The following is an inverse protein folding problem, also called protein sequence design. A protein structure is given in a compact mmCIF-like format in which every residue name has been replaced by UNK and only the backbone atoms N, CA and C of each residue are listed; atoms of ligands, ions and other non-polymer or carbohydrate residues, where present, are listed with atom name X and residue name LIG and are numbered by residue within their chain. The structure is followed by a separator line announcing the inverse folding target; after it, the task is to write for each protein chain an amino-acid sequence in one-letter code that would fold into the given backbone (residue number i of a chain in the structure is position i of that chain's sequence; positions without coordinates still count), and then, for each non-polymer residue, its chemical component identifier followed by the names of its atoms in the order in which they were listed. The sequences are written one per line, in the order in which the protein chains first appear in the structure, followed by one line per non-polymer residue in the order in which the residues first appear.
data_IF_619242569802
#
_entry.id   IF_619242569802
#
_cell.length_a   1.000
_cell.length_b   1.000
_cell.length_c   1.000
_cell.angle_alpha   90.00
_cell.angle_beta   90.00
_cell.angle_gamma   90.00
#
_symmetry.space_group_name_H-M   'P 1'
#
loop_
_entity.id
_entity.type
_entity.pdbx_description
1 polymer ?
#
# COMPACT_ATOMS: atom_id res chain seq x y z
N UNK A 1 -16.20 5.14 18.78
CA UNK A 1 -15.21 5.99 19.32
C UNK A 1 -15.87 7.34 19.27
N UNK A 2 -15.47 8.25 19.73
CA UNK A 2 -16.32 9.75 19.68
C UNK A 2 -15.58 10.49 19.58
N UNK A 3 -15.34 11.49 19.69
CA UNK A 3 -14.39 13.08 19.68
C UNK A 3 -13.86 13.26 21.09
N UNK A 4 -14.49 13.04 22.14
CA UNK A 4 -14.06 13.16 23.66
C UNK A 4 -12.68 11.93 23.30
N UNK A 5 -13.15 11.02 23.37
CA UNK A 5 -12.16 9.57 23.32
C UNK A 5 -11.29 10.11 22.39
N UNK A 6 -11.06 10.86 21.59
CA UNK A 6 -9.95 11.14 20.39
C UNK A 6 -9.35 11.91 21.33
N UNK A 7 -9.66 12.99 21.88
CA UNK A 7 -9.32 14.20 22.31
C UNK A 7 -8.07 13.76 23.69
N UNK A 8 -8.81 13.32 24.46
CA UNK A 8 -7.98 12.00 25.57
C UNK A 8 -6.58 11.65 25.03
N UNK A 9 -7.01 10.69 24.32
CA UNK A 9 -5.80 9.79 23.10
C UNK A 9 -4.49 10.73 22.74
N UNK A 10 -5.44 12.25 22.12
CA UNK A 10 -4.08 12.97 21.93
C UNK A 10 -3.65 13.85 22.82
N UNK A 11 -4.07 13.78 23.72
CA UNK A 11 -3.64 14.24 25.55
C UNK A 11 -2.64 12.93 26.00
N UNK A 12 -2.92 11.76 25.64
CA UNK A 12 -1.98 10.74 26.11
C UNK A 12 -0.70 10.96 25.26
N UNK A 13 -1.32 10.91 24.30
CA UNK A 13 -0.04 10.86 23.18
C UNK A 13 0.95 11.90 23.15
N UNK A 14 0.45 13.57 23.53
CA UNK A 14 1.32 14.55 23.70
C UNK A 14 2.18 14.66 25.07
N UNK A 15 1.68 14.19 26.01
CA UNK A 15 2.23 13.71 27.49
C UNK A 15 3.02 12.42 27.23
N UNK A 16 3.46 11.97 26.56
CA UNK A 16 4.41 10.37 26.22
C UNK A 16 5.84 11.68 25.08
N UNK A 17 4.55 12.17 24.29
CA UNK A 17 5.82 12.82 23.48
C UNK A 17 7.03 13.96 24.64
N UNK A 18 6.39 14.53 25.08
CA UNK A 18 6.76 15.37 26.53
C UNK A 18 7.70 14.51 27.09
N UNK A 19 7.66 13.19 27.07
CA UNK A 19 8.53 12.36 28.19
C UNK A 19 9.49 12.01 27.68
N UNK A 20 9.58 12.04 26.00
CA UNK A 20 11.13 11.84 25.25
C UNK A 20 11.80 12.52 25.27
N UNK A 21 13.07 12.77 25.84
CA UNK A 21 14.07 13.72 25.98
C UNK A 21 14.78 13.80 24.55
N UNK A 22 14.93 14.99 24.63
CA UNK A 22 15.14 15.98 23.27
C UNK A 22 16.05 15.55 22.79
N UNK A 23 17.20 14.79 23.13
CA UNK A 23 18.39 14.41 22.23
C UNK A 23 18.17 12.83 21.33
N UNK A 24 16.87 12.33 22.00
CA UNK A 24 15.81 11.46 21.50
C UNK A 24 15.18 11.36 20.42
N UNK A 25 15.42 10.50 19.42
CA UNK A 25 14.55 10.48 18.44
C UNK A 25 12.99 9.69 18.57
N UNK A 26 12.40 10.82 18.23
CA UNK A 26 10.70 10.21 18.33
C UNK A 26 10.42 9.02 17.44
N UNK A 27 9.28 8.38 18.26
CA UNK A 27 8.67 7.33 16.74
C UNK A 27 7.81 6.63 17.66
N UNK A 28 6.68 6.46 17.25
CA UNK A 28 5.70 5.17 17.41
C UNK A 28 5.87 3.77 18.42
N UNK A 29 5.29 4.06 19.53
CA UNK A 29 4.94 2.96 20.15
C UNK A 29 4.18 1.69 19.35
N UNK A 30 4.00 0.94 18.17
CA UNK A 30 3.23 0.49 17.61
C UNK A 30 3.74 -0.71 17.80
N UNK A 31 2.99 -2.42 18.32
CA UNK A 31 2.95 -3.37 18.04
C UNK A 31 2.53 -4.15 16.64
N UNK A 32 2.64 -3.24 15.40
CA UNK A 32 2.42 -3.73 14.22
C UNK A 32 2.93 -3.08 13.40
N UNK A 33 4.21 -3.59 12.16
CA UNK A 33 4.72 -2.37 10.97
C UNK A 33 4.70 -3.25 10.14
N UNK A 34 3.80 -2.10 8.92
CA UNK A 34 3.93 -3.22 7.69
C UNK A 34 4.51 -2.86 6.51
N UNK A 35 5.53 -2.15 7.02
CA UNK A 35 7.32 -2.04 6.46
C UNK A 35 7.83 -3.44 6.54
N UNK A 36 8.26 -3.67 5.41
CA UNK A 36 9.26 -5.11 5.40
C UNK A 36 10.84 -5.06 5.58
N UNK A 37 11.12 -3.78 6.11
CA UNK A 37 12.41 -3.25 6.63
C UNK A 37 12.67 -3.20 8.33
N UNK A 38 13.91 -4.13 8.53
CA UNK A 38 14.26 -3.83 9.63
C UNK A 38 14.44 -2.37 10.40
N UNK A 39 14.39 -2.10 11.86
CA UNK A 39 14.29 -1.12 12.23
C UNK A 39 15.41 -1.39 13.44
N UNK A 40 15.96 0.00 13.98
CA UNK A 40 16.97 -0.09 15.09
C UNK A 40 16.33 -0.05 16.23
N UNK A 41 16.90 -1.02 17.51
CA UNK A 41 16.59 -0.92 18.39
C UNK A 41 16.79 0.55 19.14
N UNK A 42 15.31 0.97 19.70
CA UNK A 42 15.69 1.99 20.86
C UNK A 42 15.26 1.71 22.18
N UNK A 43 16.32 2.52 23.26
CA UNK A 43 15.68 2.82 24.45
C UNK A 43 14.76 3.97 24.54
N UNK A 44 14.80 5.06 24.04
CA UNK A 44 14.10 5.96 24.65
C UNK A 44 12.76 5.38 24.24
N UNK A 45 11.54 5.87 25.54
CA UNK A 45 9.87 5.48 25.13
C UNK A 45 9.20 6.36 24.03
N UNK A 46 8.42 5.70 23.51
CA UNK A 46 7.76 4.89 22.42
C UNK A 46 6.40 6.43 22.64
N UNK A 47 6.18 7.31 21.53
CA UNK A 47 4.83 8.04 21.28
C UNK A 47 3.51 6.50 21.68
N UNK A 48 2.53 7.26 22.12
CA UNK A 48 1.83 6.37 23.09
C UNK A 48 0.25 6.41 21.90
N UNK A 49 -0.18 5.62 21.21
CA UNK A 49 -1.12 5.80 20.57
C UNK A 49 -2.28 5.15 21.03
N UNK A 50 -2.58 4.50 22.03
CA UNK A 50 -3.47 3.55 22.43
C UNK A 50 -5.13 3.85 22.25
N UNK A 51 -5.14 5.56 22.28
CA UNK A 51 -6.42 6.34 22.32
C UNK A 51 -6.54 6.71 20.64
N UNK A 52 -5.38 5.89 20.16
CA UNK A 52 -6.06 6.86 18.15
C UNK A 52 -5.99 6.23 17.79
N UNK A 53 -7.03 5.00 17.54
CA UNK A 53 -7.72 3.94 16.68
C UNK A 53 -9.21 4.09 16.71
N UNK A 54 -9.85 3.56 15.48
CA UNK A 54 -11.45 3.35 14.83
C UNK A 54 -11.50 5.08 14.01
N UNK A 55 -13.12 4.88 14.29
CA UNK A 55 -13.75 5.58 13.86
C UNK A 55 -14.23 6.52 14.33
N UNK A 56 -14.27 8.38 14.48
CA UNK A 56 -14.28 8.88 15.33
C UNK A 56 -16.13 9.65 14.98
N UNK A 57 -16.10 9.39 13.55
CA UNK A 57 -17.47 9.31 13.26
C UNK A 57 -17.66 9.29 11.91
N UNK A 58 -19.03 8.90 11.38
CA UNK A 58 -19.54 9.18 9.70
C UNK A 58 -20.22 10.05 9.50
N UNK A 59 -20.44 10.74 8.60
CA UNK A 59 -21.29 11.49 7.81
C UNK A 59 -21.67 10.55 6.95
N UNK A 60 -23.48 9.88 6.30
CA UNK A 60 -23.41 9.58 5.69
C UNK A 60 -23.97 10.52 4.55
N UNK A 61 -24.82 12.11 5.00
CA UNK A 61 -24.71 12.71 3.94
C UNK A 61 -24.21 13.65 3.80
N UNK A 62 -23.17 13.78 4.00
CA UNK A 62 -21.70 14.61 3.22
C UNK A 62 -20.70 13.85 2.79
N UNK A 63 -20.79 11.83 2.86
CA UNK A 63 -20.30 11.11 2.36
C UNK A 63 -18.59 11.77 3.26
N UNK A 64 -18.29 11.60 4.31
CA UNK A 64 -17.07 12.22 4.85
C UNK A 64 -17.25 11.20 6.21
N UNK A 65 -16.06 11.03 6.41
CA UNK A 65 -15.40 10.34 8.17
C UNK A 65 -14.27 11.32 8.81
N UNK A 66 -14.33 11.21 9.80
CA UNK A 66 -13.59 11.53 10.37
C UNK A 66 -13.06 10.23 11.26
N UNK A 67 -11.68 10.20 11.47
CA UNK A 67 -11.04 8.73 11.06
C UNK A 67 -9.60 8.93 12.02
N UNK A 68 -9.29 8.34 13.30
CA UNK A 68 -8.19 8.21 13.99
C UNK A 68 -6.41 8.08 13.63
N UNK A 69 -5.51 8.01 13.74
CA UNK A 69 -4.45 8.01 12.57
C UNK A 69 -4.12 6.61 12.50
N UNK A 70 -4.40 5.84 13.47
CA UNK A 70 -3.70 4.31 14.05
C UNK A 70 -5.62 3.45 13.47
N UNK A 71 -6.28 4.26 13.21
CA UNK A 71 -7.40 3.66 12.76
C UNK A 71 -7.41 2.23 11.51
N UNK A 72 -7.31 1.00 11.41
CA UNK A 72 -7.48 0.19 10.18
C UNK A 72 -8.00 0.52 9.45
N UNK A 73 -7.68 0.11 8.03
CA UNK A 73 -8.61 -0.39 7.51
C UNK A 73 -9.53 -0.82 7.13
N UNK A 74 -9.63 -2.26 8.14
CA UNK A 74 -10.79 -3.07 8.35
C UNK A 74 -12.16 -2.53 9.33
N UNK A 75 -11.15 -1.63 10.31
CA UNK A 75 -12.53 -0.94 11.64
C UNK A 75 -13.25 0.12 10.80
N UNK A 76 -12.08 1.07 9.44
CA UNK A 76 -12.89 1.66 8.51
C UNK A 76 -13.96 1.11 7.74
N UNK A 77 -13.62 0.28 6.80
CA UNK A 77 -14.48 -0.07 6.23
C UNK A 77 -16.01 -1.50 7.13
N UNK A 78 -15.35 -1.45 8.09
CA UNK A 78 -16.49 -2.18 8.69
C UNK A 78 -17.56 -0.88 9.49
N UNK A 79 -16.80 0.19 9.74
CA UNK A 79 -17.92 1.25 10.19
C UNK A 79 -18.63 2.21 9.31
N UNK A 80 -18.22 1.74 7.52
CA UNK A 80 -18.61 2.87 6.30
C UNK A 80 -19.71 2.07 6.01
N UNK A 81 -19.41 0.70 5.77
CA UNK A 81 -20.32 0.14 4.94
C UNK A 81 -21.68 -0.47 5.29
N UNK A 82 -22.05 -0.33 6.57
CA UNK A 82 -23.71 -0.01 6.95
C UNK A 82 -24.27 0.83 6.44
N UNK A 83 -23.30 2.13 6.49
CA UNK A 83 -23.90 3.41 5.28
C UNK A 83 -24.18 3.43 4.07
N UNK A 84 -23.60 1.52 3.81
CA UNK A 84 -23.26 2.09 2.00
C UNK A 84 -22.17 2.82 1.40
N UNK A 85 -21.65 2.91 2.19
CA UNK A 85 -20.08 3.78 1.93
C UNK A 85 -18.99 3.11 2.07
N UNK A 86 -17.31 3.47 1.30
CA UNK A 86 -16.83 2.96 1.63
C UNK A 86 -15.52 4.25 1.19
N UNK A 87 -13.98 3.90 1.94
CA UNK A 87 -13.31 4.72 1.35
C UNK A 87 -13.07 4.52 0.30
N UNK A 88 -12.35 5.79 -0.19
CA UNK A 88 -12.23 5.80 -2.36
C UNK A 88 -11.16 4.64 -2.60
N UNK A 89 -10.31 4.72 -2.07
CA UNK A 89 -9.18 3.12 -1.96
C UNK A 89 -8.46 2.72 -0.81
N UNK A 90 -8.56 1.21 -0.69
CA UNK A 90 -9.44 0.04 0.76
C UNK A 90 -7.57 -0.68 -0.03
N UNK A 91 -5.90 -0.31 0.64
CA UNK A 91 -5.16 -1.22 0.60
C UNK A 91 -5.61 -2.51 1.46
N UNK A 92 -5.68 -3.62 0.69
CA UNK A 92 -6.34 -4.46 0.99
C UNK A 92 -5.61 -5.68 2.37
N UNK A 93 -4.58 -4.70 2.91
CA UNK A 93 -4.04 -5.55 4.06
C UNK A 93 -4.93 -5.45 5.26
N UNK A 94 -6.05 -5.52 5.73
CA UNK A 94 -6.54 -5.00 6.99
C UNK A 94 -5.92 -4.97 8.11
N UNK A 95 -4.67 -5.06 8.82
CA UNK A 95 -3.99 -4.45 9.09
C UNK A 95 -3.30 -2.95 8.68
N UNK A 96 -3.03 -2.47 7.71
CA UNK A 96 -3.23 -0.93 7.15
C UNK A 96 -3.82 -0.06 8.06
N UNK A 97 -2.79 1.08 8.23
CA UNK A 97 -3.42 2.22 8.95
C UNK A 97 -4.10 3.51 7.80
N UNK A 98 -5.22 3.96 7.86
CA UNK A 98 -5.09 5.22 6.92
C UNK A 98 -4.03 5.89 7.60
N UNK A 99 -3.78 6.54 8.51
CA UNK A 99 -2.66 7.16 8.32
C UNK A 99 -1.46 6.80 8.14
N UNK A 100 -0.96 5.63 8.31
CA UNK A 100 0.22 4.53 7.66
C UNK A 100 -0.11 4.55 6.48
N UNK A 101 -1.54 4.88 5.37
CA UNK A 101 -1.42 4.52 4.01
C UNK A 101 -1.27 5.92 3.67
N UNK A 102 -2.02 6.93 4.17
CA UNK A 102 -1.28 8.53 3.86
C UNK A 102 0.04 9.01 3.59
N UNK A 103 0.48 8.44 4.60
CA UNK A 103 1.94 8.86 5.30
C UNK A 103 3.13 8.03 4.25
N UNK A 104 2.73 7.03 3.96
CA UNK A 104 3.34 5.91 3.30
C UNK A 104 3.22 5.55 2.30
N UNK A 105 1.90 6.41 0.99
CA UNK A 105 1.34 5.57 0.43
C UNK A 105 0.47 4.13 0.15
N UNK A 106 -0.51 3.94 -0.59
CA UNK A 106 -1.39 2.78 -0.96
C UNK A 106 -2.10 3.11 -2.63
N UNK A 107 -2.33 1.95 -2.78
CA UNK A 107 -2.90 1.40 -3.98
C UNK A 107 -3.72 0.72 -4.13
N UNK A 108 -4.23 0.69 -4.94
CA UNK A 108 -5.37 -0.53 -4.99
C UNK A 108 -6.75 -0.49 -6.42
N UNK A 109 -6.98 -1.35 -7.04
CA UNK A 109 -7.66 -1.73 -8.10
C UNK A 109 -8.68 -0.34 -8.44
N UNK A 110 -9.27 0.33 -7.03
CA UNK A 110 -9.93 1.96 -7.50
C UNK A 110 -8.64 3.04 -7.63
N UNK A 111 -7.85 3.03 -8.07
CA UNK A 111 -6.66 3.79 -7.82
C UNK A 111 -7.27 4.19 -9.52
N UNK A 112 -6.68 3.52 -10.67
CA UNK A 112 -7.18 4.11 -11.40
C UNK A 112 -8.09 5.27 -11.84
N UNK A 113 -8.71 5.06 -10.97
CA UNK A 113 -10.15 6.14 -10.85
C UNK A 113 -10.39 7.54 -9.34
N UNK A 114 -9.77 6.58 -8.80
CA UNK A 114 -10.05 7.56 -7.49
C UNK A 114 -8.79 8.23 -6.97
N UNK A 115 -7.62 7.45 -7.55
CA UNK A 115 -6.03 8.25 -6.91
C UNK A 115 -5.71 7.32 -6.07
N UNK A 116 -5.51 7.59 -5.11
CA UNK A 116 -4.46 7.39 -3.78
C UNK A 116 -5.15 7.92 -2.08
N UNK A 117 -5.05 6.96 -1.70
CA UNK A 117 -5.65 7.24 -0.10
C UNK A 117 -5.39 8.81 0.19
N UNK A 118 -4.55 9.09 0.01
CA UNK A 118 -4.13 10.61 0.33
C UNK A 118 -4.81 11.76 -0.07
N UNK A 119 -5.19 11.26 -1.22
CA UNK A 119 -6.26 12.32 -2.45
C UNK A 119 -7.40 12.37 -1.80
N UNK A 120 -8.20 11.40 -1.14
CA UNK A 120 -9.32 11.28 -0.20
C UNK A 120 -9.54 11.91 1.05
N UNK A 121 -8.32 12.99 1.55
CA UNK A 121 -8.27 13.90 2.44
C UNK A 121 -8.64 15.03 2.46
N UNK A 122 -9.57 15.58 3.33
CA UNK A 122 -9.72 16.99 3.34
C UNK A 122 -9.45 17.73 4.39
N UNK A 123 -9.31 17.23 5.21
CA UNK A 123 -7.87 17.85 6.63
C UNK A 123 -7.16 17.25 7.22
N UNK A 124 -6.37 17.06 7.65
CA UNK A 124 -5.30 16.21 8.91
C UNK A 124 -4.56 16.90 10.14
N UNK A 125 -4.84 16.56 10.95
CA UNK A 125 -4.27 16.91 12.50
C UNK A 125 -2.83 15.93 12.30
N UNK A 126 -1.58 16.30 12.59
CA UNK A 126 -0.60 16.34 12.30
C UNK A 126 0.27 16.26 13.90
N UNK A 127 0.71 15.57 14.44
CA UNK A 127 1.61 15.58 15.52
C UNK A 127 2.91 15.93 14.79
N UNK A 128 3.54 17.39 15.29
CA UNK A 128 5.27 17.58 14.14
C UNK A 128 5.95 17.05 14.75
N UNK A 129 6.94 17.70 14.49
CA UNK A 129 8.68 17.89 15.31
C UNK A 129 8.74 18.66 16.88
N UNK A 130 7.94 19.87 16.39
CA UNK A 130 8.49 20.89 17.29
C UNK A 130 7.05 20.02 18.67
N UNK A 131 6.46 19.15 18.28
CA UNK A 131 5.32 18.82 19.28
C UNK A 131 3.80 19.35 19.77
N UNK A 132 3.71 20.21 18.14
CA UNK A 132 2.80 20.50 18.36
C UNK A 132 1.63 19.65 17.57
N UNK A 133 0.18 19.93 17.63
CA UNK A 133 -1.10 19.53 17.10
C UNK A 133 -0.77 20.36 15.99
N UNK A 134 -0.93 20.11 14.56
CA UNK A 134 -1.23 21.34 13.89
C UNK A 134 -2.25 20.49 12.92
N UNK A 135 -3.58 21.42 12.26
CA UNK A 135 -4.52 20.76 11.50
C UNK A 135 -4.16 21.36 10.00
N UNK A 136 -3.65 21.04 8.92
CA UNK A 136 -3.78 21.61 7.75
C UNK A 136 -4.83 20.81 6.94
N UNK A 137 -5.44 22.01 5.86
CA UNK A 137 -5.97 21.64 4.91
C UNK A 137 -5.21 21.84 3.28
N UNK A 138 -6.11 21.69 2.56
CA UNK A 138 -5.42 21.87 0.74
C UNK A 138 -5.63 24.07 0.50
N UNK A 139 -6.23 24.45 0.92
CA UNK A 139 -6.02 25.99 1.50
C UNK A 139 -6.24 26.98 2.12
N UNK A 140 -5.83 25.80 3.81
CA UNK A 140 -4.91 26.58 4.61
C UNK A 140 -3.92 27.05 5.12
N UNK A 141 -3.49 27.57 5.69
CA UNK A 141 -2.31 28.28 6.72
C UNK A 141 -1.13 27.57 6.14
N UNK A 142 -1.81 25.88 6.32
CA UNK A 142 -0.54 25.12 6.39
C UNK A 142 -0.83 23.60 5.38
N UNK A 143 -1.42 24.47 4.24
CA UNK A 143 -1.15 24.14 2.92
C UNK A 143 -0.10 22.93 2.50
N UNK A 144 1.42 23.51 2.28
CA UNK A 144 2.47 22.66 2.26
C UNK A 144 2.58 21.91 2.64
N UNK A 145 2.28 21.66 4.32
CA UNK A 145 2.48 20.55 5.24
C UNK A 145 1.12 19.41 4.29
N UNK A 146 -0.07 19.77 3.97
CA UNK A 146 -0.89 19.25 3.48
C UNK A 146 -0.55 18.74 2.44
N UNK A 147 -0.08 19.55 1.61
CA UNK A 147 0.30 18.55 0.13
C UNK A 147 1.82 17.85 0.56
N UNK A 148 2.75 18.48 1.03
CA UNK A 148 4.06 17.32 1.83
C UNK A 148 4.18 16.22 2.38
N UNK A 149 2.94 16.08 3.10
CA UNK A 149 2.60 14.56 4.28
C UNK A 149 2.64 13.70 3.57
N UNK A 150 1.60 13.45 2.22
CA UNK A 150 2.41 11.93 1.43
C UNK A 150 3.92 12.06 1.18
N UNK A 151 3.85 10.79 1.48
CA UNK A 151 5.22 10.19 0.89
C UNK A 151 6.14 10.26 1.89
N UNK A 152 6.09 11.02 3.20
CA UNK A 152 6.67 11.84 4.07
C UNK A 152 7.10 10.58 5.16
N UNK A 153 7.15 9.59 4.85
CA UNK A 153 7.20 8.10 5.64
C UNK A 153 7.36 8.66 7.14
N UNK A 154 6.45 9.96 8.12
CA UNK A 154 6.68 10.10 8.83
C UNK A 154 7.66 11.06 9.59
N UNK A 155 8.55 11.50 8.75
CA UNK A 155 9.03 12.58 8.91
C UNK A 155 9.30 13.89 9.16
N UNK A 156 7.71 14.29 8.36
CA UNK A 156 6.88 15.39 8.98
C UNK A 156 6.15 15.46 10.01
N UNK A 157 5.54 14.35 10.67
CA UNK A 157 5.04 14.39 11.94
C UNK A 157 4.44 12.71 11.69
N UNK A 158 3.21 12.77 12.72
CA UNK A 158 2.17 11.67 12.84
C UNK A 158 0.87 12.42 12.83
N UNK A 159 -0.19 11.09 12.00
CA UNK A 159 -1.38 12.15 11.78
C UNK A 159 -2.28 11.28 12.74
N UNK A 160 -3.16 12.12 13.46
CA UNK A 160 -3.69 11.79 14.48
C UNK A 160 -5.16 11.82 14.13
N UNK A 161 -5.60 12.52 13.62
CA UNK A 161 -7.32 12.70 12.95
C UNK A 161 -6.94 12.74 11.56
N UNK A 162 -7.92 12.16 10.65
CA UNK A 162 -7.94 12.34 9.01
C UNK A 162 -9.58 12.57 9.15
N UNK A 163 -9.57 13.36 7.92
CA UNK A 163 -10.89 13.61 7.47
C UNK A 163 -10.90 13.48 6.29
N UNK A 164 -11.61 12.28 5.60
CA UNK A 164 -11.81 11.63 4.47
C UNK A 164 -13.32 11.53 3.74
N UNK A 165 -13.19 11.96 2.36
CA UNK A 165 -13.85 11.46 1.26
C UNK A 165 -14.50 9.77 1.20
N UNK A 166 -15.84 9.94 1.42
CA UNK A 166 -16.06 8.12 0.88
C UNK A 166 -16.86 7.99 -0.31
N UNK A 167 -17.20 7.46 -0.87
CA UNK A 167 -17.88 6.71 -1.72
C UNK A 167 -18.95 5.86 -1.69
N UNK A 168 -20.23 6.21 -2.48
CA UNK A 168 -21.33 5.21 -2.42
C UNK A 168 -20.69 3.86 -2.98
N UNK A 169 -21.33 2.80 -2.17
CA UNK A 169 -20.78 1.19 -2.84
C UNK A 169 -21.99 0.41 -3.14
N UNK A 170 -22.30 -0.48 -3.75
CA UNK A 170 -23.23 -1.39 -4.15
C UNK A 170 -23.05 -2.20 -3.02
N UNK A 171 -23.53 -3.84 -2.80
CA UNK A 171 -23.64 -5.05 -2.07
C UNK A 171 -22.27 -6.00 -2.51
N UNK A 172 -22.77 -5.95 -3.91
CA UNK A 172 -21.90 -6.81 -4.61
C UNK A 172 -20.78 -6.42 -5.59
N UNK A 173 -19.85 -6.72 -6.25
CA UNK A 173 -18.83 -7.16 -7.22
C UNK A 173 -19.19 -8.06 -7.92
N UNK A 174 -19.45 -7.68 -9.45
CA UNK A 174 -19.54 -8.65 -10.11
C UNK A 174 -17.75 -9.14 -10.67
N UNK A 175 -17.23 -9.61 -11.08
CA UNK A 175 -16.30 -10.26 -11.73
C UNK A 175 -15.84 -10.62 -12.87
N UNK A 176 -14.88 -9.92 -13.98
CA UNK A 176 -14.70 -10.69 -14.85
C UNK A 176 -12.85 -10.87 -15.00
N UNK A 177 -12.44 -12.12 -15.05
CA UNK A 177 -10.86 -12.37 -14.91
C UNK A 177 -10.87 -12.15 -16.64
N UNK A 178 -9.85 -11.49 -17.28
CA UNK A 178 -9.77 -11.59 -19.03
C UNK A 178 -8.86 -11.96 -19.22
N UNK A 179 -8.41 -13.01 -19.75
CA UNK A 179 -7.04 -13.60 -20.03
C UNK A 179 -6.19 -13.06 -21.28
N UNK A 180 -5.11 -12.89 -21.21
CA UNK A 180 -4.07 -12.42 -22.27
C UNK A 180 -3.00 -13.43 -22.39
N UNK A 181 -2.96 -14.04 -23.39
CA UNK A 181 -1.42 -14.74 -24.29
C UNK A 181 0.19 -14.16 -24.66
N UNK A 182 -0.50 -12.61 -24.25
CA UNK A 182 0.57 -11.38 -24.69
C UNK A 182 0.46 -10.08 -24.01
N UNK A 183 1.66 -10.08 -22.97
CA UNK A 183 1.60 -8.59 -22.28
C UNK A 183 1.67 -7.48 -22.97
N UNK A 184 1.51 -7.02 -24.32
CA UNK A 184 0.88 -5.91 -25.36
C UNK A 184 -0.11 -5.71 -25.09
N UNK A 185 -0.51 -6.82 -25.26
CA UNK A 185 -2.03 -7.11 -25.71
C UNK A 185 -3.02 -6.38 -24.07
N UNK A 186 -2.05 -7.14 -23.12
CA UNK A 186 -2.52 -6.50 -22.16
C UNK A 186 -2.05 -5.17 -21.60
N UNK A 187 -1.10 -4.93 -22.25
CA UNK A 187 -0.74 -3.53 -22.07
C UNK A 187 -1.60 -2.39 -22.39
N UNK A 188 -2.19 -2.27 -23.57
CA UNK A 188 -3.09 -1.98 -24.93
C UNK A 188 -4.14 -1.79 -24.43
N UNK A 189 -4.86 -2.91 -23.65
CA UNK A 189 -6.34 -3.25 -23.15
C UNK A 189 -5.92 -2.74 -21.92
N UNK A 190 -5.49 -2.61 -20.90
CA UNK A 190 -5.45 -1.52 -19.91
C UNK A 190 -5.41 -0.30 -19.60
N UNK A 191 -4.91 0.06 -20.47
CA UNK A 191 -4.55 1.67 -20.99
C UNK A 191 -6.30 1.86 -21.61
N UNK A 192 -6.74 1.01 -22.42
CA UNK A 192 -7.99 1.71 -22.83
C UNK A 192 -9.04 1.61 -21.43
N UNK A 193 -8.89 0.12 -20.83
CA UNK A 193 -10.49 0.63 -19.59
C UNK A 193 -9.69 1.86 -19.17
N UNK A 194 -8.54 2.20 -18.53
CA UNK A 194 -7.91 3.27 -17.53
C UNK A 194 -9.04 4.50 -17.75
N UNK A 195 -9.02 4.49 -19.77
CA UNK A 195 -9.34 5.92 -20.58
C UNK A 195 -10.58 5.63 -20.33
N UNK A 196 -11.37 4.86 -20.93
CA UNK A 196 -12.82 4.23 -21.13
C UNK A 196 -13.57 4.11 -20.36
N UNK A 197 -12.69 3.57 -19.02
CA UNK A 197 -13.98 2.93 -18.02
C UNK A 197 -14.99 1.67 -18.04
N UNK A 198 -14.76 1.21 -18.96
CA UNK A 198 -15.86 0.08 -19.94
C UNK A 198 -14.45 -0.72 -20.49
N UNK A 199 -15.60 -1.94 -20.59
CA UNK A 199 -14.57 -2.85 -21.52
C UNK A 199 -16.11 -3.67 -21.82
N UNK A 200 -16.09 -3.85 -23.57
CA UNK A 200 -17.09 -4.73 -23.73
C UNK A 200 -17.99 -4.32 -23.48
N UNK A 201 -18.36 -3.06 -23.49
CA UNK A 201 -20.36 -2.11 -23.20
C UNK A 201 -20.64 -2.58 -21.54
N UNK A 202 -19.77 -2.89 -20.76
CA UNK A 202 -19.91 -3.39 -19.14
C UNK A 202 -18.62 -2.11 -18.30
N UNK A 203 -19.31 -1.42 -17.72
CA UNK A 203 -18.53 -0.01 -16.95
C UNK A 203 -17.46 -1.07 -15.92
N UNK A 204 -16.48 -0.71 -16.07
CA UNK A 204 -15.31 -0.96 -14.74
C UNK A 204 -15.30 0.07 -13.76
N UNK A 205 -15.37 -0.20 -12.63
CA UNK A 205 -15.72 0.28 -11.34
C UNK A 205 -14.05 -0.23 -10.62
N UNK A 206 -13.11 -1.09 -10.52
CA UNK A 206 -12.45 -1.85 -10.01
C UNK A 206 -11.61 -2.81 -10.83
N UNK A 207 -10.15 -2.33 -11.01
CA UNK A 207 -8.86 -3.14 -12.22
C UNK A 207 -7.76 -3.32 -11.95
N UNK A 208 -7.74 -4.49 -11.48
CA UNK A 208 -6.17 -5.09 -11.24
C UNK A 208 -5.80 -6.39 -12.44
N UNK A 209 -4.68 -6.55 -11.87
CA UNK A 209 -4.11 -8.16 -13.26
C UNK A 209 -3.12 -8.82 -12.26
N UNK A 210 -2.74 -10.04 -12.72
CA UNK A 210 -1.94 -11.19 -12.57
C UNK A 210 -0.92 -11.43 -13.58
N UNK A 211 0.32 -11.69 -13.62
CA UNK A 211 1.12 -12.14 -14.61
C UNK A 211 1.37 -13.32 -13.74
N UNK A 212 1.23 -14.40 -14.05
CA UNK A 212 1.67 -15.48 -14.34
C UNK A 212 3.19 -15.76 -15.10
N UNK A 213 3.24 -15.93 -16.27
CA UNK A 213 4.64 -15.69 -17.52
C UNK A 213 4.10 -14.42 -17.85
N UNK A 214 5.06 -14.94 -19.02
CA UNK A 214 5.00 -13.75 -20.18
C UNK A 214 4.09 -14.11 -21.59
N UNK A 215 3.10 -15.74 -20.85
CA UNK A 215 2.01 -16.05 -21.74
C UNK A 215 0.98 -16.20 -21.27
N UNK A 216 0.91 -16.04 -20.16
CA UNK A 216 -0.37 -16.18 -19.46
C UNK A 216 -0.59 -14.96 -18.04
N UNK A 217 -1.18 -14.58 -18.52
CA UNK A 217 -1.45 -12.88 -17.91
C UNK A 217 -2.95 -12.77 -17.64
N UNK A 218 -3.71 -11.68 -17.06
CA UNK A 218 -5.09 -11.64 -16.51
C UNK A 218 -5.26 -10.61 -16.08
N UNK A 219 -6.50 -9.69 -16.52
CA UNK A 219 -7.13 -8.40 -15.88
C UNK A 219 -8.52 -9.22 -15.23
N UNK A 220 -8.42 -8.39 -13.88
CA UNK A 220 -9.30 -8.69 -13.26
C UNK A 220 -10.53 -7.52 -13.43
N UNK A 221 -11.60 -7.59 -13.56
CA UNK A 221 -12.27 -6.15 -14.21
C UNK A 221 -13.82 -6.52 -13.26
N UNK A 222 -14.19 -5.65 -11.92
CA UNK A 222 -15.00 -5.20 -11.13
C UNK A 222 -16.23 -4.66 -11.39
N UNK A 223 -17.32 -4.73 -11.43
CA UNK A 223 -18.68 -3.95 -11.48
C UNK A 223 -19.52 -4.02 -10.43
N UNK A 224 -19.50 -2.78 -9.70
CA UNK A 224 -20.33 -2.53 -8.54
C UNK A 224 -22.06 -3.29 -8.78
N UNK A 225 -22.40 -3.85 -8.25
CA UNK A 225 -24.05 -4.33 -8.62
C UNK A 225 -25.24 -4.83 -7.07
N UNK A 226 -26.29 -4.47 -7.03
CA UNK A 226 -26.82 -5.12 -6.12
C UNK A 226 -28.30 -6.53 -6.26
N UNK A 227 -27.43 -7.16 -7.48
CA UNK A 227 -27.82 -8.12 -8.38
C UNK A 227 -27.59 -9.07 -7.29
N UNK A 228 -28.50 -10.07 -6.94
CA UNK A 228 -28.67 -11.31 -5.86
C UNK A 228 -28.01 -12.41 -6.75
N UNK A 229 -27.40 -13.00 -6.06
CA UNK A 229 -27.04 -14.21 -6.54
C UNK A 229 -25.28 -14.74 -5.51
N UNK A 230 -25.27 -16.35 -6.76
CA UNK A 230 -24.44 -16.94 -5.40
C UNK A 230 -22.12 -16.19 -5.56
N UNK A 231 -22.14 -15.87 -4.39
CA UNK A 231 -20.39 -15.38 -3.97
C UNK A 231 -19.50 -16.64 -4.06
N UNK A 232 -18.32 -16.23 -3.95
CA UNK A 232 -17.30 -16.77 -3.92
C UNK A 232 -16.61 -16.85 -2.35
N UNK A 233 -16.27 -17.37 -1.98
CA UNK A 233 -15.62 -17.77 -0.44
C UNK A 233 -14.40 -18.43 -0.72
N UNK A 234 -13.17 -17.60 -0.67
CA UNK A 234 -11.76 -17.66 -0.80
C UNK A 234 -11.17 -18.01 0.75
N UNK A 235 -11.74 -17.56 1.64
CA UNK A 235 -11.64 -18.70 3.39
C UNK A 235 -11.74 -19.95 3.13
N UNK A 236 -12.08 -20.64 2.00
CA UNK A 236 -12.01 -22.06 2.22
C UNK A 236 -10.91 -22.66 1.84
N UNK A 237 -11.06 -23.78 0.52
CA UNK A 237 -10.03 -23.97 -0.31
C UNK A 237 -9.18 -23.37 -1.16
N UNK A 238 -9.99 -22.81 -1.99
CA UNK A 238 -9.66 -22.28 -3.45
C UNK A 238 -8.66 -20.86 -2.76
N UNK A 239 -7.94 -20.58 -3.53
CA UNK A 239 -7.06 -19.62 -3.57
C UNK A 239 -7.36 -18.43 -4.91
N UNK A 240 -7.91 -17.32 -4.36
CA UNK A 240 -8.39 -15.69 -4.95
C UNK A 240 -7.33 -15.90 -6.49
N UNK A 241 -6.21 -15.45 -6.18
CA UNK A 241 -5.67 -15.36 -7.33
C UNK A 241 -5.38 -16.73 -8.24
N UNK A 242 -5.10 -17.72 -7.61
CA UNK A 242 -5.14 -19.16 -8.92
C UNK A 242 -6.88 -19.21 -9.39
N UNK A 243 -7.82 -18.88 -8.66
CA UNK A 243 -8.77 -19.33 -9.34
C UNK A 243 -8.78 -18.45 -10.55
N UNK A 244 -8.67 -17.31 -10.77
CA UNK A 244 -8.78 -16.98 -11.77
C UNK A 244 -7.95 -17.50 -13.71
N UNK A 245 -7.43 -18.48 -12.95
CA UNK A 245 -6.61 -19.03 -14.35
C UNK A 245 -7.74 -19.53 -14.65
N UNK A 246 -8.24 -19.70 -16.52
CA UNK A 246 -8.99 -20.53 -17.26
C UNK A 246 -8.17 -20.67 -18.54
N UNK A 247 -8.89 -21.25 -19.51
CA UNK A 247 -7.97 -21.80 -20.67
C UNK A 247 -8.69 -20.90 -21.99
N UNK A 248 -9.85 -20.05 -21.47
CA UNK A 248 -10.41 -19.26 -22.48
C UNK A 248 -9.44 -18.07 -22.81
N UNK A 249 -9.69 -17.39 -23.97
CA UNK A 249 -8.67 -16.53 -24.22
C UNK A 249 -10.23 -15.52 -24.63
N UNK A 250 -11.38 -15.66 -25.40
CA UNK A 250 -12.61 -15.19 -25.76
C UNK A 250 -13.74 -14.84 -24.61
N UNK A 251 -13.51 -16.23 -23.81
CA UNK A 251 -14.66 -16.14 -22.32
C UNK A 251 -14.01 -15.72 -20.94
N UNK A 252 -14.19 -14.35 -20.94
CA UNK A 252 -13.74 -14.70 -18.96
C UNK A 252 -14.36 -15.31 -18.45
N UNK A 253 -13.85 -15.92 -17.22
CA UNK A 253 -13.92 -16.42 -16.41
C UNK A 253 -14.89 -15.38 -15.68
N UNK A 254 -16.05 -15.55 -14.56
CA UNK A 254 -17.11 -14.58 -13.65
C UNK A 254 -16.95 -15.20 -12.76
N UNK A 255 -16.95 -13.95 -11.63
CA UNK A 255 -17.39 -14.56 -10.30
C UNK A 255 -17.81 -13.49 -9.53
N UNK A 256 -18.39 -13.36 -8.75
CA UNK A 256 -19.25 -12.63 -7.49
C UNK A 256 -18.78 -12.41 -5.97
N UNK A 257 -18.32 -11.37 -5.29
CA UNK A 257 -17.98 -11.16 -4.21
C UNK A 257 -19.08 -10.37 -3.33
N UNK A 258 -19.40 -10.46 -2.36
CA UNK A 258 -19.38 -9.34 -1.50
C UNK A 258 -18.78 -8.19 -1.70
N UNK A 259 -19.03 -6.60 -1.58
CA UNK A 259 -18.12 -5.70 -1.47
C UNK A 259 -17.55 -5.87 -0.44
N UNK A 260 -17.54 -6.65 1.06
CA UNK A 260 -16.67 -6.71 1.83
C UNK A 260 -15.38 -7.28 1.40
N UNK A 261 -16.00 -8.82 1.12
CA UNK A 261 -14.72 -9.89 0.75
C UNK A 261 -14.62 -9.45 -1.08
N UNK A 262 -14.41 -8.84 -1.93
CA UNK A 262 -13.98 -8.21 -2.72
C UNK A 262 -12.73 -7.21 -2.24
N UNK A 263 -13.04 -6.31 -0.95
CA UNK A 263 -11.63 -5.69 -0.68
C UNK A 263 -10.98 -6.48 0.30
N UNK A 264 -11.53 -7.81 0.46
CA UNK A 264 -10.54 -8.26 1.44
C UNK A 264 -9.93 -9.22 0.44
N UNK A 265 -10.09 -9.79 -0.96
CA UNK A 265 -10.09 -11.18 -1.63
C UNK A 265 -8.23 -11.71 -1.43
N UNK A 266 -7.73 -9.99 -1.18
CA UNK A 266 -5.90 -10.64 -1.28
C UNK A 266 -5.32 -10.88 0.29
N UNK A 267 -5.79 -10.14 1.07
CA UNK A 267 -5.73 -10.08 2.47
C UNK A 267 -5.34 -11.64 3.02
N UNK A 268 -6.32 -12.58 2.73
CA UNK A 268 -6.71 -13.98 3.09
C UNK A 268 -5.42 -14.81 2.97
N UNK A 269 -4.35 -14.92 1.47
CA UNK A 269 -4.06 -15.33 1.31
C UNK A 269 -2.02 -14.44 1.03
N UNK A 270 -2.64 -13.07 1.52
CA UNK A 270 -1.66 -12.30 2.17
C UNK A 270 -1.00 -12.09 -0.12
N UNK A 271 -1.92 -12.11 -0.52
CA UNK A 271 -1.47 -12.14 -1.72
C UNK A 271 -0.89 -13.64 -2.21
N UNK A 272 0.24 -14.11 -2.10
CA UNK A 272 1.08 -15.29 -2.46
C UNK A 272 1.85 -15.69 -1.48
N UNK A 273 1.90 -14.47 -0.30
CA UNK A 273 3.17 -14.99 0.57
C UNK A 273 2.58 -16.05 1.44
N UNK A 274 1.14 -16.33 1.60
CA UNK A 274 1.41 -17.31 2.30
C UNK A 274 1.77 -18.80 1.81
N UNK A 275 2.07 -18.86 0.59
CA UNK A 275 2.95 -19.85 0.43
C UNK A 275 4.47 -20.05 1.30
N UNK A 276 4.84 -19.23 1.48
CA UNK A 276 6.15 -19.29 2.54
C UNK A 276 5.49 -20.34 3.66
N UNK A 277 3.91 -20.29 4.15
CA UNK A 277 4.21 -20.99 5.58
C UNK A 277 3.42 -22.20 5.38
N UNK A 278 3.19 -22.91 3.71
CA UNK A 278 2.46 -24.07 3.13
C UNK A 278 0.72 -23.97 3.53
N UNK A 279 0.33 -22.69 3.94
CA UNK A 279 -0.69 -22.46 3.73
C UNK A 279 -1.88 -22.70 2.29
N UNK A 280 -1.26 -22.45 1.35
CA UNK A 280 -1.43 -22.91 -0.07
C UNK A 280 -1.84 -24.22 -0.39
N UNK A 281 -1.48 -24.89 0.35
CA UNK A 281 -1.28 -26.70 0.12
C UNK A 281 -2.43 -27.26 0.83
N UNK A 282 -3.48 -27.45 0.21
CA UNK A 282 -4.31 -28.07 0.02
C UNK A 282 -4.68 -29.15 0.98
N UNK A 283 -3.71 -30.09 1.22
CA UNK A 283 -3.54 -30.89 2.55
C UNK A 283 -3.71 -30.33 4.03
N UNK A 284 -2.75 -28.97 4.03
CA UNK A 284 -2.75 -28.19 5.66
C UNK A 284 -3.31 -26.97 5.51
N UNK A 285 -4.19 -26.16 4.03
CA UNK A 285 -5.02 -25.64 4.11
C UNK A 285 -6.59 -25.73 4.91
N UNK A 286 -7.03 -27.24 4.21
CA UNK A 286 -8.36 -28.34 5.02
C UNK A 286 -8.32 -28.01 6.47
N UNK A 287 -7.18 -27.77 6.94
CA UNK A 287 -7.07 -27.65 8.69
C UNK A 287 -6.42 -26.95 9.43
N UNK A 288 -6.53 -25.57 8.56
CA UNK A 288 -6.12 -24.24 8.41
C UNK A 288 -7.32 -23.58 9.10
N UNK A 289 -7.39 -22.59 10.01
CA UNK A 289 -8.52 -21.98 10.90
C UNK A 289 -9.08 -20.74 10.04
N UNK A 290 -10.11 -21.00 9.60
CA UNK A 290 -10.53 -20.17 8.45
C UNK A 290 -10.05 -18.19 9.13
N UNK A 291 -10.12 -17.93 10.44
CA UNK A 291 -9.74 -17.06 11.02
C UNK A 291 -8.39 -16.35 10.95
N UNK A 292 -7.42 -17.42 10.59
CA UNK A 292 -5.90 -16.98 11.06
C UNK A 292 -5.85 -17.18 9.52
N UNK A 293 -6.45 -17.37 8.24
CA UNK A 293 -6.08 -16.57 6.65
C UNK A 293 -6.60 -15.18 6.40
N UNK A 294 -5.03 -14.38 7.29
CA UNK A 294 -5.30 -13.27 7.02
C UNK A 294 -3.80 -12.66 7.28
N UNK A 295 -3.50 -11.43 6.94
CA UNK A 295 -1.83 -10.54 6.73
C UNK A 295 -1.59 -10.90 8.70
N UNK A 296 -2.70 -10.56 9.19
CA UNK A 296 -2.25 -10.51 10.83
C UNK A 296 -1.61 -11.24 11.26
N UNK A 297 -1.91 -12.97 11.30
CA UNK A 297 -1.61 -14.04 11.41
C UNK A 297 -0.39 -14.11 10.96
N UNK A 298 0.06 -14.45 9.13
CA UNK A 298 1.34 -14.06 8.83
C UNK A 298 2.24 -13.74 9.64
N UNK A 299 1.97 -12.31 9.39
CA UNK A 299 3.09 -11.21 10.29
C UNK A 299 3.79 -11.55 12.17
N UNK A 300 2.54 -12.49 12.39
CA UNK A 300 3.03 -13.32 13.94
C UNK A 300 3.90 -14.13 13.45
N UNK A 301 3.85 -15.10 12.33
CA UNK A 301 4.33 -16.49 11.79
C UNK A 301 5.69 -15.60 11.17
N UNK A 302 6.03 -14.85 10.42
CA UNK A 302 7.20 -13.71 10.53
C UNK A 302 8.13 -13.44 11.29
N UNK A 303 7.55 -12.63 12.39
CA UNK A 303 7.75 -12.35 13.70
C UNK A 303 8.57 -13.65 14.39
N UNK A 304 7.86 -14.76 14.39
CA UNK A 304 8.47 -15.63 14.98
C UNK A 304 9.68 -16.56 14.67
N UNK A 305 9.82 -16.55 13.54
CA UNK A 305 10.70 -17.35 12.32
C UNK A 305 12.00 -16.65 12.56
N UNK A 306 12.00 -15.02 12.39
CA UNK A 306 13.32 -14.06 12.54
C UNK A 306 13.45 -14.52 14.28
N UNK A 307 12.51 -14.54 15.30
CA UNK A 307 12.77 -14.79 16.99
C UNK A 307 13.86 -16.55 16.96
N UNK A 308 13.58 -17.20 16.01
CA UNK A 308 14.27 -18.64 16.30
C UNK A 308 15.31 -18.60 14.97
N UNK A 309 15.09 -18.19 14.13
CA UNK A 309 15.80 -18.61 12.75
C UNK A 309 15.42 -19.88 11.77
N UNK A 310 13.92 -19.79 12.25
CA UNK A 310 13.87 -21.37 11.61
C UNK A 310 13.70 -21.93 10.20
N UNK A 311 13.18 -20.44 9.57
CA UNK A 311 13.19 -20.80 8.00
C UNK A 311 15.05 -21.05 7.95
N UNK A 312 15.66 -20.18 7.78
CA UNK A 312 17.39 -19.95 7.39
C UNK A 312 17.58 -21.56 8.13
N UNK A 313 17.49 -22.19 9.17
CA UNK A 313 17.80 -23.33 9.68
C UNK A 313 17.27 -24.33 8.94
N UNK A 314 16.20 -24.43 8.36
CA UNK A 314 15.70 -25.54 7.89
C UNK A 314 16.08 -25.02 6.22
N UNK A 315 16.42 -24.12 5.59
CA UNK A 315 16.90 -24.22 4.08
C UNK A 315 18.49 -24.61 4.35
N UNK A 316 19.83 -23.96 5.22
CA UNK A 316 20.57 -24.54 5.70
C UNK A 316 21.03 -26.34 5.83
N UNK A 317 19.86 -27.12 6.19
CA UNK A 317 20.05 -28.34 6.59
C UNK A 317 18.97 -28.90 5.03
N UNK A 318 18.49 -28.13 4.21
CA UNK A 318 18.59 -28.90 2.92
C UNK A 318 19.27 -28.36 1.41
N UNK A 319 20.44 -27.88 2.46
CA UNK A 319 22.22 -27.40 1.41
C UNK A 319 21.40 -25.97 0.43
N UNK A 320 20.45 -25.52 0.71
CA UNK A 320 19.77 -24.69 -0.09
C UNK A 320 20.29 -22.84 0.60
N UNK A 321 20.98 -21.88 -0.84
CA UNK A 321 21.59 -21.01 -0.57
C UNK A 321 20.55 -20.15 0.11
N UNK A 322 21.36 -19.08 1.00
CA UNK A 322 20.53 -17.67 1.62
C UNK A 322 19.89 -17.21 0.38
N UNK A 323 18.89 -16.64 1.15
CA UNK A 323 17.60 -15.82 0.46
C UNK A 323 17.75 -14.64 0.40
N UNK A 324 17.95 -13.80 -0.80
CA UNK A 324 17.47 -11.82 -0.46
C UNK A 324 15.94 -11.65 -0.85
N UNK A 325 15.37 -11.53 0.10
CA UNK A 325 13.82 -11.04 0.22
C UNK A 325 13.99 -9.92 -0.92
N UNK A 326 12.86 -9.57 -1.81
CA UNK A 326 11.90 -8.74 -2.81
C UNK A 326 10.91 -8.62 -2.42
N UNK A 327 10.90 -7.78 -2.24
CA UNK A 327 9.39 -7.68 -1.33
C UNK A 327 8.94 -6.48 -1.50
N UNK A 328 8.30 -5.95 -2.64
CA UNK A 328 8.70 -4.15 -3.29
C UNK A 328 7.33 -4.47 -4.44
N UNK A 329 7.31 -2.60 -4.42
CA UNK A 329 5.89 -2.54 -5.94
C UNK A 329 6.95 -1.29 -6.57
N UNK A 330 6.80 -1.08 -7.63
CA UNK A 330 7.04 -0.52 -8.66
C UNK A 330 6.57 -0.07 -9.43
N UNK A 331 6.49 1.45 -9.79
CA UNK A 331 5.20 1.73 -10.58
C UNK A 331 6.08 2.05 -12.04
N UNK A 332 5.76 1.54 -12.72
CA UNK A 332 6.12 2.45 -14.15
C UNK A 332 4.84 2.90 -15.22
N UNK A 333 5.23 3.87 -16.01
CA UNK A 333 4.62 4.41 -16.61
C UNK A 333 3.83 3.15 -17.76
N UNK A 334 2.40 3.52 -17.73
CA UNK A 334 1.69 2.17 -18.80
C UNK A 334 2.05 1.70 -19.70
N UNK A 335 2.68 2.64 -20.84
CA UNK A 335 3.30 2.79 -22.60
C UNK A 335 4.92 1.39 -21.82
N UNK A 336 5.43 1.49 -20.88
CA UNK A 336 6.37 0.83 -20.59
C UNK A 336 6.26 -0.75 -19.94
N UNK A 337 5.09 -0.67 -19.45
CA UNK A 337 4.36 -1.70 -18.58
C UNK A 337 4.83 -3.15 -19.34
N UNK A 338 4.37 -3.38 -20.21
CA UNK A 338 5.28 -5.08 -21.14
C UNK A 338 6.83 -4.79 -21.34
N UNK A 339 7.43 -4.16 -21.55
CA UNK A 339 8.75 -4.09 -21.56
C UNK A 339 9.27 -4.63 -20.31
N UNK A 340 8.99 -3.61 -18.94
CA UNK A 340 9.46 -3.73 -17.98
C UNK A 340 9.20 -5.46 -17.25
N UNK A 341 8.03 -5.86 -17.34
CA UNK A 341 7.37 -7.09 -17.19
C UNK A 341 8.39 -8.31 -17.96
N UNK A 342 8.29 -8.01 -18.90
CA UNK A 342 8.87 -9.20 -19.98
C UNK A 342 10.53 -8.95 -19.63
N UNK A 343 11.31 -7.71 -19.19
CA UNK A 343 13.03 -8.02 -18.67
C UNK A 343 12.68 -8.37 -17.18
N UNK A 344 11.39 -8.06 -16.77
CA UNK A 344 11.69 -8.41 -14.79
C UNK A 344 11.48 -9.85 -14.89
N UNK A 345 10.82 -10.32 -15.92
CA UNK A 345 10.60 -12.30 -16.16
C UNK A 345 11.42 -13.32 -16.49
N UNK A 346 12.34 -12.52 -17.12
CA UNK A 346 13.85 -13.02 -17.91
C UNK A 346 14.96 -12.65 -16.80
N UNK A 347 14.85 -11.89 -16.03
CA UNK A 347 16.06 -11.98 -15.35
C UNK A 347 15.87 -11.69 -13.92
N UNK A 348 14.90 -11.50 -13.00
CA UNK A 348 14.01 -12.35 -11.88
C UNK A 348 13.34 -13.06 -11.62
N UNK A 349 14.05 -14.19 -11.08
CA UNK A 349 12.98 -15.40 -10.99
C UNK A 349 11.82 -15.38 -10.20
N UNK A 350 10.74 -14.41 -10.51
CA UNK A 350 9.97 -14.09 -9.55
C UNK A 350 8.68 -14.08 -10.04
N UNK A 351 7.83 -15.26 -9.79
CA UNK A 351 6.19 -15.03 -10.19
C UNK A 351 5.49 -15.43 -8.83
N UNK A 352 4.27 -15.04 -9.13
CA UNK A 352 3.27 -14.53 -10.08
C UNK A 352 3.66 -12.51 -10.32
N UNK A 353 3.46 -11.75 -11.06
CA UNK A 353 3.34 -10.32 -10.53
C UNK A 353 1.88 -9.68 -10.21
N UNK A 354 1.76 -8.80 -9.25
CA UNK A 354 0.72 -8.13 -9.23
C UNK A 354 0.57 -7.16 -10.22
N UNK A 355 -0.45 -6.54 -11.14
CA UNK A 355 -0.24 -5.22 -11.82
C UNK A 355 -2.05 -4.44 -11.21
N UNK A 356 -1.37 -2.99 -10.83
CA UNK A 356 -2.88 -2.37 -10.68
C UNK A 356 -2.13 -0.52 -11.14
N UNK A 357 -3.31 -0.67 -12.40
CA UNK A 357 -3.38 0.48 -12.45
C UNK A 357 -3.68 1.92 -11.62
N UNK A 358 -2.66 3.14 -11.91
CA UNK A 358 -3.11 4.08 -11.19
C UNK A 358 -3.12 5.42 -11.17
N UNK A 359 -3.68 6.41 -11.46
CA UNK A 359 -3.55 8.17 -11.92
C UNK A 359 -3.97 9.01 -10.68
N UNK A 360 -3.58 10.23 -10.78
CA UNK A 360 -3.71 10.92 -10.18
C UNK A 360 -4.96 11.58 -10.02
N UNK A 361 -5.61 11.86 -9.37
CA UNK A 361 -7.31 12.06 -9.34
C UNK A 361 -7.53 13.43 -9.58
N UNK A 362 -8.42 13.32 -10.77
CA UNK A 362 -8.77 14.62 -11.64
C UNK A 362 -10.20 15.11 -11.22
N UNK A 363 -10.31 16.47 -10.77
CA UNK A 363 -9.45 17.42 -10.56
C UNK A 363 -8.55 17.79 -9.56
N UNK A 364 -7.28 17.95 -9.32
CA UNK A 364 -7.04 18.60 -8.49
C UNK A 364 -7.03 19.25 -7.75
N UNK A 365 -6.95 19.36 -6.19
CA UNK A 365 -7.23 20.72 -5.34
C UNK A 365 -6.73 22.18 -6.23
N UNK A 366 -7.56 23.16 -6.13
CA UNK A 366 -6.72 24.12 -6.47
C UNK A 366 -5.51 24.96 -5.90
N UNK A 367 -5.24 24.45 -4.84
CA UNK A 367 -4.05 25.19 -4.27
C UNK A 367 -2.85 24.12 -4.40
N UNK A 368 -3.46 22.79 -5.25
CA UNK A 368 -1.85 22.21 -5.55
C UNK A 368 -1.40 22.71 -6.78
N UNK A 369 0.20 22.23 -6.65
CA UNK A 369 1.00 22.47 -7.92
C UNK A 369 0.41 21.57 -9.08
N UNK A 370 0.50 22.75 -10.78
CA UNK A 370 0.05 22.04 -11.83
C UNK A 370 0.77 21.05 -12.52
N UNK A 371 2.16 21.41 -12.27
CA UNK A 371 2.75 20.30 -12.36
C UNK A 371 3.49 19.05 -11.81
N UNK A 372 3.01 19.12 -10.19
CA UNK A 372 3.72 18.02 -8.95
C UNK A 372 2.54 18.43 -8.11
N UNK A 373 1.37 18.00 -8.15
CA UNK A 373 0.33 17.91 -6.95
C UNK A 373 0.95 17.73 -5.51
N UNK A 374 1.41 16.55 -5.47
CA UNK A 374 2.30 15.78 -4.40
C UNK A 374 3.63 15.73 -4.02
N UNK A 375 4.57 17.03 -4.01
CA UNK A 375 6.34 16.96 -3.72
C UNK A 375 6.80 15.80 -3.74
N UNK A 376 6.35 15.17 -2.69
CA UNK A 376 7.01 14.02 -2.37
C UNK A 376 7.13 12.42 -2.98
N UNK A 377 6.27 12.40 -4.05
CA UNK A 377 5.57 11.59 -4.60
C UNK A 377 5.39 12.12 -6.27
N UNK A 378 6.57 11.60 -6.92
CA UNK A 378 6.73 12.27 -8.66
C UNK A 378 5.33 11.68 -9.54
N UNK A 379 4.22 11.30 -9.02
CA UNK A 379 3.60 11.06 -10.29
C UNK A 379 3.09 12.35 -11.27
N UNK A 380 3.26 12.41 -12.45
CA UNK A 380 2.72 13.27 -13.62
C UNK A 380 1.19 13.07 -13.38
N UNK A 381 0.60 14.75 -13.32
CA UNK A 381 -1.09 14.83 -13.67
C UNK A 381 -1.30 13.92 -15.25
N UNK A 382 -2.55 13.70 -15.51
CA UNK A 382 -2.97 12.95 -16.73
C UNK A 382 -2.35 11.75 -16.91
N UNK A 383 -0.64 11.40 -16.39
CA UNK A 383 -0.32 10.28 -16.87
C UNK A 383 -1.06 8.37 -16.04
N UNK A 384 -0.63 7.58 -16.49
CA UNK A 384 -1.37 6.50 -15.62
C UNK A 384 -0.02 5.94 -15.74
N UNK A 385 -0.06 5.47 -14.28
CA UNK A 385 1.18 4.47 -14.13
C UNK A 385 0.49 3.02 -13.60
N UNK A 386 1.42 1.82 -13.70
CA UNK A 386 0.72 0.58 -13.44
C UNK A 386 2.25 0.33 -12.08
N UNK A 387 1.11 0.15 -11.06
CA UNK A 387 2.29 -0.52 -10.10
C UNK A 387 2.19 -2.06 -10.26
N UNK A 388 3.53 -2.50 -9.87
CA UNK A 388 3.93 -4.07 -10.51
C UNK A 388 4.40 -4.34 -8.72
N UNK A 389 3.70 -5.29 -8.36
CA UNK A 389 3.69 -5.57 -6.71
C UNK A 389 4.51 -6.87 -6.89
N UNK A 390 5.61 -7.30 -6.42
CA UNK A 390 5.91 -8.66 -6.78
C UNK A 390 6.76 -9.19 -5.18
N UNK A 391 6.17 -10.05 -4.07
CA UNK A 391 6.48 -10.29 -3.07
C UNK A 391 7.02 -11.74 -2.98
N UNK A 392 8.08 -12.00 -2.79
CA UNK A 392 9.17 -12.89 -2.58
C UNK A 392 10.87 -12.92 -2.41
N UNK A 393 11.19 -14.24 -2.54
CA UNK A 393 12.85 -14.17 -2.34
C UNK A 393 13.55 -14.71 -3.38
N UNK A 394 14.70 -14.35 -3.69
CA UNK A 394 15.63 -14.75 -4.84
C UNK A 394 16.58 -15.79 -3.70
N UNK A 395 17.26 -16.77 -4.63
CA UNK A 395 18.85 -17.21 -4.08
C UNK A 395 20.09 -15.78 -4.36
N UNK A 396 20.69 -15.88 -2.77
CA UNK A 396 22.00 -15.81 -2.78
C UNK A 396 23.00 -15.93 -3.91
N UNK A 397 23.43 -15.02 -4.77
CA UNK A 397 24.51 -15.49 -5.27
C UNK A 397 26.25 -15.33 -4.65
N UNK A 398 26.29 -16.70 -4.73
CA UNK A 398 28.13 -15.89 -3.98
C UNK A 398 29.18 -15.32 -4.77
N UNK A 399 29.72 -14.24 -4.21
CA UNK A 399 30.47 -13.17 -4.89
C UNK A 399 29.33 -11.48 -4.99
N UNK A 400 28.26 -11.91 -5.38
CA UNK A 400 27.50 -10.41 -5.08
C UNK A 400 27.53 -9.80 -4.36
N UNK A 401 27.08 -8.71 -4.52
CA UNK A 401 26.84 -7.56 -3.39
C UNK A 401 25.97 -7.21 -2.73
N UNK A 402 25.63 -7.32 -1.48
CA UNK A 402 24.35 -7.33 -0.88
C UNK A 402 22.74 -6.40 -1.33
N UNK A 403 22.16 -7.11 -1.39
CA UNK A 403 20.78 -6.39 -2.21
C UNK A 403 20.92 -6.49 -3.89
N UNK A 404 21.56 -7.47 -4.32
CA UNK A 404 22.05 -7.42 -5.80
C UNK A 404 20.47 -7.34 -6.61
N UNK A 405 19.56 -7.87 -6.84
CA UNK A 405 18.56 -8.14 -7.24
C UNK A 405 17.89 -7.16 -7.08
N UNK A 406 18.01 -6.27 -6.04
CA UNK A 406 17.05 -5.35 -5.08
C UNK A 406 17.71 -3.95 -6.01
N UNK A 407 19.01 -4.19 -6.38
CA UNK A 407 19.52 -2.83 -7.00
C UNK A 407 19.99 -2.72 -8.21
N UNK A 408 19.79 -3.92 -8.75
CA UNK A 408 19.16 -4.35 -10.26
C UNK A 408 17.65 -3.39 -10.65
N UNK A 409 16.74 -3.95 -9.52
CA UNK A 409 15.20 -3.61 -9.71
C UNK A 409 15.60 -1.83 -9.74
N UNK A 410 16.16 -1.47 -8.71
CA UNK A 410 16.55 0.39 -8.82
C UNK A 410 16.73 0.48 -10.11
N UNK A 411 17.91 0.04 -10.65
CA UNK A 411 18.51 0.76 -11.80
C UNK A 411 17.34 0.72 -12.89
N UNK A 412 16.70 -0.43 -13.21
CA UNK A 412 16.00 -0.46 -14.68
C UNK A 412 14.80 0.35 -13.95
N UNK A 413 14.05 0.18 -12.95
CA UNK A 413 13.24 1.13 -12.77
C UNK A 413 13.00 2.40 -13.16
N UNK A 414 14.76 2.97 -12.87
CA UNK A 414 14.86 4.36 -13.68
C UNK A 414 14.87 4.47 -15.08
N UNK A 415 15.27 3.40 -15.25
CA UNK A 415 15.63 3.04 -17.30
C UNK A 415 13.75 3.45 -17.51
N UNK A 416 12.66 2.83 -16.91
CA UNK A 416 12.00 2.66 -17.72
C UNK A 416 10.95 4.09 -17.26
N UNK A 417 11.42 5.13 -16.67
CA UNK A 417 10.81 6.02 -16.09
C UNK A 417 10.22 5.91 -14.87
N UNK A 418 9.89 4.90 -14.22
CA UNK A 418 9.76 4.55 -13.21
C UNK A 418 10.14 5.04 -11.89
N UNK A 419 9.09 4.48 -10.75
CA UNK A 419 9.16 4.94 -9.28
C UNK A 419 9.46 3.84 -8.17
N UNK A 420 9.96 3.58 -7.00
CA UNK A 420 9.92 2.37 -5.98
C UNK A 420 9.35 3.03 -4.93
N UNK A 421 8.65 2.06 -4.37
CA UNK A 421 7.79 2.64 -2.95
C UNK A 421 8.69 2.48 -1.91
N UNK A 422 9.23 3.78 -1.00
CA UNK A 422 10.14 3.28 0.05
C UNK A 422 9.39 2.50 1.10
N UNK A 423 8.42 1.81 1.05
CA UNK A 423 8.52 1.26 2.21
C UNK A 423 9.33 -0.43 2.52
N UNK A 424 10.30 -0.19 1.22
CA UNK A 424 10.66 -1.68 1.36
C UNK A 424 12.29 -1.08 1.83
N UNK A 425 13.36 -2.23 1.40
CA UNK A 425 14.74 -1.89 1.34
C UNK A 425 15.16 -0.46 0.34
N UNK A 426 15.77 0.21 0.28
CA UNK A 426 15.97 0.63 -0.46
C UNK A 426 18.11 1.29 -0.57
N UNK A 427 18.41 1.31 -2.05
CA UNK A 427 19.53 1.18 -2.03
C UNK A 427 20.59 1.79 -2.88
N UNK A 428 20.01 3.18 -2.44
CA UNK A 428 19.95 4.76 -3.25
C UNK A 428 21.14 5.42 -2.88
N UNK A 429 22.17 5.71 -3.53
CA UNK A 429 23.11 7.05 -2.84
C UNK A 429 22.30 7.89 -2.42
N UNK A 430 22.79 8.93 -1.61
CA UNK A 430 22.43 10.06 -0.96
C UNK A 430 21.62 11.22 -1.90
N UNK A 431 22.81 11.11 -3.20
CA UNK A 431 22.73 12.20 -4.39
C UNK A 431 21.02 11.62 -4.75
N UNK A 432 21.06 10.27 -5.87
CA UNK A 432 20.22 10.21 -6.17
C UNK A 432 18.96 9.92 -5.31
N UNK A 433 18.92 10.11 -4.25
CA UNK A 433 17.73 9.96 -3.16
C UNK A 433 17.37 11.29 -3.53
N UNK A 434 17.94 11.97 -2.66
CA UNK A 434 17.63 13.21 -3.34
C UNK A 434 16.88 14.10 -4.13
N UNK A 435 17.73 13.48 -5.46
CA UNK A 435 17.05 14.18 -6.75
C UNK A 435 15.65 13.20 -6.99
N UNK A 436 15.07 12.08 -6.67
CA UNK A 436 14.09 11.60 -6.58
C UNK A 436 13.00 11.43 -5.96
N UNK A 437 13.24 11.99 -5.16
CA UNK A 437 12.31 11.56 -3.65
C UNK A 437 11.83 13.00 -2.72
N UNK A 438 13.28 13.91 -2.95
CA UNK A 438 13.12 15.52 -2.01
C UNK A 438 12.20 16.22 -3.17
N UNK A 439 12.28 16.33 -4.17
CA UNK A 439 11.29 17.02 -5.16
C UNK A 439 11.87 18.55 -4.80
N UNK A 440 13.14 18.34 -4.43
CA UNK A 440 13.92 19.94 -4.74
C UNK A 440 13.95 20.44 -2.73
N UNK A 441 13.80 21.85 -2.76
CA UNK A 441 13.99 22.15 -2.05
C UNK A 441 13.02 22.42 -0.63
N UNK A 442 11.78 22.35 -1.09
CA UNK A 442 10.19 21.96 -0.32
C UNK A 442 10.54 20.94 0.82
N UNK A 443 11.14 19.62 0.72
CA UNK A 443 11.17 18.94 2.03
C UNK A 443 12.34 19.42 3.25
N UNK A 444 13.27 19.87 2.28
CA UNK A 444 13.73 20.82 3.36
C UNK A 444 13.35 22.06 4.49
N UNK A 445 12.17 22.88 3.41
CA UNK A 445 11.99 23.72 4.03
C UNK A 445 10.83 23.26 4.90
N UNK A 446 9.79 22.33 4.50
CA UNK A 446 8.74 21.61 5.70
C UNK A 446 9.79 20.91 7.05
N UNK A 447 10.97 20.31 6.80
CA UNK A 447 11.70 19.94 8.18
C UNK A 447 12.17 21.11 8.74
N UNK A 448 12.49 21.88 8.04
CA UNK A 448 12.86 23.21 9.04
C UNK A 448 11.70 23.77 9.74
N UNK A 449 10.45 24.02 9.12
CA UNK A 449 9.31 24.80 9.54
C UNK A 449 8.50 23.81 10.90
N UNK A 450 8.74 22.62 11.13
CA UNK A 450 8.05 21.63 11.33
C UNK A 450 8.24 20.74 12.38
N UNK A 451 9.97 20.80 11.71
CA UNK A 451 10.92 19.83 13.00
C UNK A 451 11.99 20.49 12.82
N UNK A 452 11.94 21.55 13.51
CA UNK A 452 13.07 22.66 13.68
C UNK A 452 14.48 22.10 14.56
N UNK A 453 14.13 21.37 15.22
CA UNK A 453 15.47 20.56 15.89
C UNK A 453 15.70 19.06 15.92
N UNK A 454 15.25 18.56 14.64
CA UNK A 454 15.67 17.30 13.79
C UNK A 454 15.29 15.96 14.92
N UNK A 455 14.10 16.35 15.72
CA UNK A 455 13.25 15.24 16.27
C UNK A 455 12.81 14.25 16.02
N UNK A 456 12.11 14.43 14.46
CA UNK A 456 12.39 13.34 13.99
C UNK A 456 13.05 12.81 12.86
N UNK A 457 13.53 12.06 12.26
CA UNK A 457 14.82 11.14 11.53
C UNK A 457 14.17 12.17 9.85
N UNK A 458 15.23 12.44 9.21
CA UNK A 458 14.89 12.70 7.36
C UNK A 458 14.51 11.18 6.91
N UNK A 459 14.04 11.15 5.54
CA UNK A 459 13.99 10.73 4.49
C UNK A 459 15.02 9.47 3.81
N UNK A 460 15.99 10.07 3.76
CA UNK A 460 17.09 9.00 3.60
C UNK A 460 17.61 8.50 4.58
N UNK A 461 17.02 8.68 5.93
CA UNK A 461 18.15 8.08 7.48
C UNK A 461 16.68 6.73 7.34
N UNK A 462 15.40 7.36 7.36
CA UNK A 462 14.68 6.62 7.30
C UNK A 462 14.28 5.45 5.93
N UNK A 463 14.91 5.64 4.56
CA UNK A 463 14.32 5.04 4.11
C UNK A 463 15.76 3.72 3.10
N UNK A 464 16.42 4.61 3.57
CA UNK A 464 18.15 4.02 2.79
C UNK A 464 18.90 3.60 4.27
N UNK A 465 18.94 4.06 5.16
CA UNK A 465 20.17 4.37 6.25
C UNK A 465 19.58 3.33 7.42
N UNK A 466 18.35 2.60 7.26
CA UNK A 466 17.36 1.87 8.47
C UNK A 466 17.68 2.18 9.63
N UNK A 467 17.94 3.89 10.03
CA UNK A 467 17.69 4.32 11.51
C UNK A 467 16.34 3.94 11.79
#
# INVERSE_FOLDING_TARGET
MGFEQHREGVERLLASYRAIPADASVRLAKKTSNLFRARAKTSAPGLDVSGLAGVIAVDAQARTADVAGMCTYEDLVDATLPYGLAPLVVPQLKTITLGGAVTGLGIESTSFRNGLPHESVLEIDVLTGSGEIITATPDGEHAELFFGFPNSYGTLGYSTRLKIALEPVKKYVALRHVRFDSLKKLEETMDRIVTEREYDGIAVDYLDGVVFTDSESYLTLGVQTDEEGPVSDYTDQDIFYRSIQHPSLTQPKTDRLTIRDYLWRWDTDWFWCSRAFGAQNPKIRRFWPKQYLRSSFYWKLIALDHKYDIGDRLEKRKGKPPRERVVQDVEVPIERTADFVSWFLEEIPIEPLWLCPLRLREPSPAAASASRPWPLYPLEPKRTYVNIGFWSSVPIVPGEREGAANRLIEEKVSDFDGHKSLYSDSYYSKEDFEELYYGGDRYIGLKERYDPKSRLLDLFSKAVQRK
#
